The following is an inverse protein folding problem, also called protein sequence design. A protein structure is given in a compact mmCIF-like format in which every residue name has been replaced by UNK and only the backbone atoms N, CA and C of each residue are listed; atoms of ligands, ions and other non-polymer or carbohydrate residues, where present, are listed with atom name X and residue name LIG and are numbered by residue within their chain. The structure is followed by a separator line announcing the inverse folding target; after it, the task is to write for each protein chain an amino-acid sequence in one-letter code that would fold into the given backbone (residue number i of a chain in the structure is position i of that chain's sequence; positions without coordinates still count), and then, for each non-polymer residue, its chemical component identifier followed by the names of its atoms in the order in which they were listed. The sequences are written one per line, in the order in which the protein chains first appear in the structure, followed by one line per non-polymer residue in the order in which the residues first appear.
data_IF_023129121070
#
_entry.id   IF_023129121070
#
_cell.length_a   1.000
_cell.length_b   1.000
_cell.length_c   1.000
_cell.angle_alpha   90.00
_cell.angle_beta   90.00
_cell.angle_gamma   90.00
#
_symmetry.space_group_name_H-M   'P 1'
#
loop_
_entity.id
_entity.type
_entity.pdbx_description
1 polymer ?
#
# COMPACT_ATOMS: atom_id res chain seq x y z
N UNK A 1 -6.95 21.37 -1.57
CA UNK A 1 -8.12 20.11 -1.72
C UNK A 1 -7.66 18.98 -0.88
N UNK A 2 -9.41 18.93 0.34
CA UNK A 2 -9.62 17.73 1.15
C UNK A 2 -10.07 16.60 0.20
N UNK A 3 -8.92 15.22 0.35
CA UNK A 3 -9.00 14.24 -0.43
C UNK A 3 -9.98 13.28 0.41
N UNK A 4 -10.67 13.79 1.44
CA UNK A 4 -11.51 12.60 2.14
C UNK A 4 -12.81 12.85 1.87
N UNK A 5 -13.06 14.03 1.50
CA UNK A 5 -14.33 14.46 0.32
C UNK A 5 -14.86 14.22 -0.72
N UNK A 6 -13.75 13.17 -0.99
CA UNK A 6 -13.73 12.44 -2.74
C UNK A 6 -13.30 10.87 -2.32
N UNK A 7 -13.90 10.38 -1.13
CA UNK A 7 -14.10 8.70 -0.42
C UNK A 7 -15.20 8.27 -0.20
N UNK A 8 -15.98 7.53 -0.65
CA UNK A 8 -17.05 7.37 -0.57
C UNK A 8 -17.36 6.47 0.77
N UNK A 9 -18.29 6.33 1.85
CA UNK A 9 -18.19 5.26 3.32
C UNK A 9 -19.42 4.39 2.43
N UNK A 10 -18.74 3.66 2.54
CA UNK A 10 -20.53 2.57 2.20
C UNK A 10 -20.74 1.69 3.98
N UNK A 11 -21.85 2.30 4.36
CA UNK A 11 -22.03 1.32 5.72
C UNK A 11 -22.15 -0.20 5.18
N UNK A 12 -22.07 -1.03 6.85
CA UNK A 12 -22.25 -2.41 6.70
C UNK A 12 -21.85 -3.06 5.91
N UNK A 13 -20.65 -2.59 4.84
CA UNK A 13 -19.70 -3.38 4.06
C UNK A 13 -18.77 -3.82 4.17
N UNK A 14 -18.13 -5.40 4.41
CA UNK A 14 -18.95 -6.27 3.68
C UNK A 14 -20.04 -6.99 4.62
N UNK A 15 -19.97 -6.55 5.89
CA UNK A 15 -20.16 -6.93 7.39
C UNK A 15 -21.23 -5.72 8.33
N UNK A 16 -22.15 -6.05 9.03
CA UNK A 16 -22.64 -5.03 9.43
C UNK A 16 -22.16 -4.47 10.47
N UNK A 17 -22.11 -3.17 11.00
CA UNK A 17 -20.52 -2.06 11.58
C UNK A 17 -19.65 -2.01 10.96
N UNK A 18 -19.22 -2.36 10.18
CA UNK A 18 -17.86 -1.74 9.30
C UNK A 18 -18.41 -1.05 8.04
N UNK A 19 -18.08 0.07 8.03
CA UNK A 19 -17.49 1.59 6.88
C UNK A 19 -16.44 1.56 6.34
N UNK A 20 -16.88 0.67 4.93
CA UNK A 20 -15.94 0.51 3.84
C UNK A 20 -15.66 2.02 3.77
N UNK A 21 -14.42 2.47 3.51
CA UNK A 21 -13.88 3.49 2.49
C UNK A 21 -13.41 2.54 1.03
N UNK A 22 -14.45 3.47 0.36
CA UNK A 22 -14.37 3.21 -1.15
C UNK A 22 -13.78 4.35 -2.29
N UNK A 23 -12.07 4.23 -2.45
CA UNK A 23 -11.54 5.02 -2.81
C UNK A 23 -11.74 5.29 -4.38
N UNK A 24 -12.34 4.55 -4.95
CA UNK A 24 -12.76 4.24 -6.47
C UNK A 24 -13.69 5.95 -6.50
N UNK A 25 -13.77 6.38 -6.13
CA UNK A 25 -14.49 7.94 -6.58
C UNK A 25 -13.67 8.78 -6.24
N UNK A 26 -12.59 8.19 -5.38
CA UNK A 26 -11.34 9.22 -6.32
C UNK A 26 -10.69 9.57 -7.07
N UNK A 27 -10.17 7.54 -7.16
CA UNK A 27 -9.69 7.03 -8.33
C UNK A 27 -10.38 7.97 -9.90
N UNK A 28 -11.81 8.25 -9.47
CA UNK A 28 -12.65 8.48 -11.56
C UNK A 28 -12.48 9.98 -11.26
N UNK A 29 -11.95 10.95 -9.88
CA UNK A 29 -12.39 12.05 -10.27
C UNK A 29 -10.47 13.22 -10.72
N UNK A 30 -10.34 13.55 -11.54
CA UNK A 30 -9.42 13.85 -12.20
C UNK A 30 -8.24 14.36 -11.44
N UNK A 31 -9.06 15.38 -10.79
CA UNK A 31 -8.10 16.50 -10.33
C UNK A 31 -8.23 15.73 -8.60
N UNK A 32 -8.85 15.23 -8.03
CA UNK A 32 -8.39 14.75 -6.67
C UNK A 32 -7.42 13.59 -7.09
N UNK A 33 -7.47 12.57 -8.35
CA UNK A 33 -6.69 11.47 -8.24
C UNK A 33 -5.25 12.15 -8.45
N UNK A 34 -5.06 13.31 -8.98
CA UNK A 34 -3.71 14.15 -9.57
C UNK A 34 -3.07 15.05 -8.45
N UNK A 35 -3.67 15.45 -7.66
CA UNK A 35 -4.03 16.17 -6.25
C UNK A 35 -3.23 15.02 -5.07
N UNK A 36 -3.44 13.94 -4.90
CA UNK A 36 -3.00 12.66 -4.28
C UNK A 36 -1.69 12.37 -4.77
N UNK A 37 -1.87 11.95 -5.78
CA UNK A 37 -0.32 11.80 -6.13
C UNK A 37 0.76 12.80 -6.35
N UNK A 38 0.52 13.78 -6.34
CA UNK A 38 1.63 15.51 -6.18
C UNK A 38 1.81 15.38 -4.80
N UNK A 39 0.65 14.84 -3.71
CA UNK A 39 1.01 14.46 -2.31
C UNK A 39 1.57 13.79 -2.03
N UNK A 40 1.79 12.54 -2.34
CA UNK A 40 2.89 11.78 -2.17
C UNK A 40 4.13 11.68 -2.71
N UNK A 41 4.12 12.45 -4.05
CA UNK A 41 5.32 12.83 -4.58
C UNK A 41 6.33 13.69 -3.64
N UNK A 42 5.27 14.67 -2.99
CA UNK A 42 5.65 15.69 -2.01
C UNK A 42 6.42 15.47 -0.68
N UNK A 43 5.81 14.00 0.06
CA UNK A 43 5.94 13.26 1.33
C UNK A 43 7.31 12.83 0.71
N UNK A 44 7.47 11.85 -0.44
CA UNK A 44 8.80 11.50 -0.23
C UNK A 44 9.80 11.54 -1.35
N UNK A 45 9.89 12.85 -1.65
CA UNK A 45 10.89 13.73 -2.39
C UNK A 45 12.55 14.20 -1.98
N UNK A 46 12.30 13.56 -0.71
CA UNK A 46 13.89 13.30 0.33
C UNK A 46 14.35 11.97 -0.01
N UNK A 47 13.47 11.19 -0.27
CA UNK A 47 13.79 9.35 0.16
C UNK A 47 14.35 9.28 -1.69
N UNK A 48 15.92 8.54 -1.80
CA UNK A 48 15.90 7.75 -2.40
C UNK A 48 15.27 6.50 -2.98
N UNK A 49 14.58 6.81 -3.86
CA UNK A 49 13.45 5.11 -3.86
C UNK A 49 13.76 5.34 -5.71
N UNK A 50 14.31 3.62 -5.67
CA UNK A 50 14.74 2.76 -6.91
C UNK A 50 13.38 1.96 -7.13
N UNK A 51 12.27 1.44 -6.33
CA UNK A 51 10.94 0.98 -7.11
C UNK A 51 9.94 1.64 -6.26
N UNK A 52 8.73 1.20 -6.62
CA UNK A 52 7.92 1.28 -5.90
C UNK A 52 7.29 -0.82 -6.09
N UNK A 53 6.74 -0.52 -5.11
CA UNK A 53 5.81 -1.78 -4.66
C UNK A 53 4.17 -1.57 -4.43
N UNK A 54 3.97 -1.98 -5.79
CA UNK A 54 2.13 -1.59 -5.12
C UNK A 54 1.26 -3.59 -4.77
N UNK A 55 0.34 -2.60 -3.81
CA UNK A 55 0.48 -4.34 -3.09
C UNK A 55 -1.60 -4.59 -4.21
N UNK A 56 -2.20 -5.35 -4.63
CA UNK A 56 -3.20 -6.29 -5.22
C UNK A 56 -3.82 -5.95 -4.33
N UNK A 57 -5.28 -5.07 -5.44
CA UNK A 57 -5.52 -4.93 -6.61
C UNK A 57 -5.15 -3.32 -6.54
N UNK A 58 -5.97 -2.63 -5.24
CA UNK A 58 -5.81 -0.68 -5.75
C UNK A 58 -4.41 -0.16 -5.84
N UNK A 59 -3.25 -0.77 -4.45
CA UNK A 59 -1.72 -0.46 -4.80
C UNK A 59 -1.00 -0.27 -6.01
N UNK A 60 -1.77 -1.12 -7.00
CA UNK A 60 -1.44 -1.09 -8.25
C UNK A 60 -2.10 0.54 -9.42
N UNK A 61 -2.82 1.00 -8.73
CA UNK A 61 -3.67 2.22 -9.50
C UNK A 61 -2.35 3.15 -8.78
N UNK A 62 -2.32 3.19 -7.24
CA UNK A 62 -1.68 4.41 -6.69
C UNK A 62 -0.26 4.07 -7.09
N UNK A 63 0.14 3.00 -7.21
CA UNK A 63 1.91 3.13 -7.11
C UNK A 63 2.16 2.88 -8.48
N UNK A 64 1.48 2.28 -9.18
CA UNK A 64 1.78 2.75 -10.92
C UNK A 64 1.99 4.61 -11.05
N UNK A 65 0.59 5.33 -11.33
CA UNK A 65 0.36 6.36 -11.25
C UNK A 65 2.22 6.99 -10.60
N UNK A 66 2.04 7.23 -9.69
CA UNK A 66 3.41 7.75 -8.75
C UNK A 66 4.65 7.06 -9.38
N UNK A 67 4.48 5.89 -9.65
CA UNK A 67 5.70 5.37 -10.23
C UNK A 67 6.47 6.38 -12.17
N UNK A 68 5.56 6.43 -12.57
CA UNK A 68 5.28 7.14 -14.07
C UNK A 68 5.54 8.27 -13.60
N UNK A 69 5.19 9.13 -12.37
CA UNK A 69 4.87 10.63 -12.23
C UNK A 69 6.49 10.73 -11.61
N UNK A 70 7.06 9.91 -10.94
CA UNK A 70 8.62 10.07 -10.54
C UNK A 70 9.92 9.55 -11.71
N UNK A 71 9.00 8.70 -12.65
CA UNK A 71 10.42 8.12 -13.39
C UNK A 71 10.98 6.87 -12.81
N UNK A 72 9.79 5.69 -11.42
CA UNK A 72 10.64 4.76 -10.92
C UNK A 72 10.19 3.74 -11.42
N UNK A 73 10.88 2.28 -11.27
CA UNK A 73 10.24 1.60 -11.47
C UNK A 73 9.47 0.85 -10.67
N UNK A 74 8.41 -0.06 -11.25
CA UNK A 74 6.80 -0.41 -10.41
C UNK A 74 6.84 -2.17 -10.20
N UNK A 75 6.64 -2.64 -8.94
CA UNK A 75 7.05 -4.19 -9.11
C UNK A 75 5.68 -4.75 -8.01
N UNK A 76 4.89 -5.33 -8.65
CA UNK A 76 3.88 -6.05 -8.29
C UNK A 76 3.65 -7.11 -7.04
N UNK A 77 3.16 -6.86 -6.12
CA UNK A 77 2.65 -7.71 -4.76
C UNK A 77 1.77 -8.47 -5.17
N UNK A 78 1.07 -9.70 -5.40
CA UNK A 78 -0.05 -9.99 -5.75
C UNK A 78 -0.60 -11.29 -4.45
N UNK A 79 -1.57 -11.64 -4.86
CA UNK A 79 -1.99 -12.59 -4.05
C UNK A 79 -1.66 -13.69 -5.13
N UNK A 80 -1.23 -14.98 -3.89
CA UNK A 80 -0.96 -16.73 -4.40
C UNK A 80 -1.28 -16.65 -5.48
N UNK A 81 -0.78 -17.53 -6.68
CA UNK A 81 -0.98 -17.98 -7.77
C UNK A 81 -1.18 -17.04 -8.85
N UNK A 82 -1.10 -15.61 -8.79
CA UNK A 82 -1.17 -14.54 -9.84
C UNK A 82 0.33 -14.34 -10.44
N UNK A 83 1.09 -15.03 -10.05
CA UNK A 83 2.59 -14.01 -10.38
C UNK A 83 2.98 -15.52 -11.45
N UNK A 84 3.61 -15.23 -13.02
CA UNK A 84 3.84 -16.35 -13.74
C UNK A 84 5.15 -17.14 -13.80
N UNK A 85 5.86 -16.40 -12.88
CA UNK A 85 7.35 -16.77 -12.50
C UNK A 85 7.73 -17.58 -11.33
N UNK A 86 8.94 -17.92 -11.01
CA UNK A 86 9.44 -18.47 -9.81
C UNK A 86 9.18 -17.11 -8.86
N UNK A 87 8.37 -17.24 -7.19
CA UNK A 87 7.99 -16.61 -6.39
C UNK A 87 8.64 -16.99 -4.95
N UNK A 88 8.53 -16.21 -4.59
CA UNK A 88 8.96 -16.04 -2.63
C UNK A 88 7.58 -15.68 -2.21
N UNK A 89 6.66 -16.32 -1.18
CA UNK A 89 5.37 -16.34 -0.46
C UNK A 89 5.83 -15.43 0.94
N UNK A 90 4.54 -15.28 1.39
CA UNK A 90 4.49 -14.72 3.04
C UNK A 90 3.49 -14.79 3.25
N UNK A 91 2.76 -15.66 3.97
CA UNK A 91 1.34 -15.74 4.51
C UNK A 91 1.11 -14.49 5.59
N UNK A 92 -0.02 -14.40 6.06
CA UNK A 92 -0.77 -13.37 6.98
C UNK A 92 -2.16 -13.73 7.37
N UNK A 93 -2.64 -13.49 8.90
CA UNK A 93 -3.43 -13.07 9.09
C UNK A 93 -4.42 -12.22 8.47
N UNK A 94 -6.11 -12.45 8.04
CA UNK A 94 -6.87 -12.06 8.26
C UNK A 94 -8.00 -11.22 9.13
N UNK A 95 -8.73 -10.74 9.69
CA UNK A 95 -9.67 -11.25 10.37
C UNK A 95 -10.64 -12.07 10.60
N UNK A 96 -10.76 -13.03 9.10
CA UNK A 96 -11.29 -14.43 9.01
C UNK A 96 -10.48 -15.24 8.27
N UNK A 97 -9.55 -15.92 8.64
CA UNK A 97 -8.23 -16.92 7.85
C UNK A 97 -7.21 -16.62 7.67
N UNK A 98 -6.61 -16.95 6.66
CA UNK A 98 -5.18 -16.69 6.62
C UNK A 98 -4.98 -16.32 4.54
N UNK A 99 -4.06 -15.54 4.59
CA UNK A 99 -4.07 -15.28 3.14
C UNK A 99 -2.52 -15.21 2.79
N UNK A 100 -2.59 -15.41 1.51
CA UNK A 100 -0.39 -15.53 1.06
C UNK A 100 -0.50 -14.19 0.19
N UNK A 101 0.47 -13.45 0.09
CA UNK A 101 0.97 -12.46 -0.93
C UNK A 101 2.38 -13.02 -1.63
N UNK A 102 2.37 -12.54 -2.86
CA UNK A 102 3.93 -13.43 -3.46
C UNK A 102 4.74 -12.20 -3.90
N UNK A 103 5.75 -12.43 -4.41
CA UNK A 103 6.86 -11.40 -5.36
C UNK A 103 7.84 -12.18 -6.01
N UNK A 104 7.80 -11.83 -6.84
CA UNK A 104 9.26 -12.35 -7.81
C UNK A 104 10.19 -12.55 -7.51
N UNK A 105 11.17 -13.69 -7.54
CA UNK A 105 12.10 -13.61 -6.59
C UNK A 105 13.31 -12.71 -7.39
N UNK A 106 13.42 -12.25 -8.80
CA UNK A 106 13.79 -11.58 -9.41
C UNK A 106 13.41 -10.08 -9.43
N UNK A 107 12.01 -9.70 -8.77
CA UNK A 107 11.63 -8.35 -8.80
C UNK A 107 12.25 -6.89 -7.94
N UNK A 108 13.43 -7.47 -7.36
CA UNK A 108 14.28 -6.24 -7.45
C UNK A 108 15.54 -7.14 -7.12
N UNK A 109 17.14 -6.39 -7.39
CA UNK A 109 18.37 -6.92 -6.88
C UNK A 109 18.48 -6.30 -5.53
N UNK A 110 19.33 -7.17 -4.56
CA UNK A 110 19.70 -6.61 -3.25
C UNK A 110 20.36 -5.34 -3.02
N UNK A 111 19.68 -4.78 -1.90
CA UNK A 111 19.92 -3.72 -1.65
C UNK A 111 18.99 -2.13 -2.83
N UNK A 112 18.27 -2.77 -3.41
CA UNK A 112 17.41 -1.58 -3.99
C UNK A 112 17.05 -0.91 -2.62
N UNK A 113 15.91 0.61 -2.49
CA UNK A 113 14.81 1.22 -2.55
C UNK A 113 13.86 0.78 -2.64
N UNK A 114 13.46 0.39 -1.83
CA UNK A 114 11.56 0.63 -2.00
C UNK A 114 10.73 1.06 -0.75
N UNK A 115 9.70 1.82 -2.14
CA UNK A 115 8.55 2.28 -1.03
C UNK A 115 7.89 1.59 -1.79
N UNK A 116 6.33 0.82 -0.27
CA UNK A 116 5.25 0.03 -0.49
C UNK A 116 4.26 1.02 -0.04
N UNK A 117 3.36 0.72 -1.55
CA UNK A 117 2.35 1.69 -1.96
C UNK A 117 0.88 0.83 -1.39
N UNK A 118 -0.01 1.34 -1.19
CA UNK A 118 -1.41 0.90 -0.91
C UNK A 118 -2.74 1.55 -0.89
N UNK A 119 -3.63 1.57 -1.37
CA UNK A 119 -4.81 2.36 -0.81
C UNK A 119 -5.46 2.85 0.84
N UNK A 120 -5.12 1.47 1.25
CA UNK A 120 -6.03 1.73 2.71
C UNK A 120 -4.97 1.30 3.69
N UNK A 121 -4.55 1.18 4.71
CA UNK A 121 -4.11 0.52 6.12
C UNK A 121 -5.04 0.24 7.30
N UNK A 122 -5.30 -1.16 7.56
CA UNK A 122 -5.95 -1.48 8.29
C UNK A 122 -5.50 -1.93 9.24
N UNK A 123 -5.58 -3.59 9.39
CA UNK A 123 -4.72 -4.10 10.52
C UNK A 123 -3.26 -3.87 10.57
N UNK A 124 -2.96 -4.06 9.11
CA UNK A 124 -1.36 -4.10 8.67
C UNK A 124 -0.96 -5.53 8.47
N UNK A 125 -1.83 -6.41 8.15
CA UNK A 125 -1.27 -7.96 8.25
C UNK A 125 -0.67 -7.91 7.13
N UNK A 126 -1.47 -7.55 5.73
CA UNK A 126 -1.00 -7.21 4.21
C UNK A 126 0.86 -6.42 4.09
N UNK A 127 0.71 -5.41 4.72
CA UNK A 127 1.52 -4.27 4.79
C UNK A 127 2.77 -5.08 5.12
N UNK A 128 3.00 -5.82 6.19
CA UNK A 128 3.61 -6.26 7.12
C UNK A 128 4.26 -7.38 6.12
N UNK A 129 3.23 -8.37 5.99
CA UNK A 129 3.68 -9.57 4.64
C UNK A 129 4.59 -9.28 3.35
N UNK A 130 3.98 -8.07 3.12
CA UNK A 130 4.88 -7.20 2.03
C UNK A 130 6.29 -6.71 2.28
N UNK A 131 6.16 -5.78 3.34
CA UNK A 131 7.72 -5.56 4.00
C UNK A 131 8.64 -6.63 4.38
N UNK A 132 8.37 -8.01 4.98
CA UNK A 132 8.93 -9.42 5.39
C UNK A 132 9.43 -10.13 3.95
N UNK A 133 8.65 -9.46 2.51
CA UNK A 133 8.80 -10.26 1.02
C UNK A 133 10.51 -9.65 0.92
N UNK A 134 10.10 -8.26 0.97
CA UNK A 134 11.36 -7.40 0.51
C UNK A 134 12.32 -7.33 1.23
N UNK A 135 12.37 -7.69 2.59
CA UNK A 135 13.59 -7.97 3.59
C UNK A 135 13.65 -9.45 2.79
N UNK A 136 13.33 -10.67 2.39
CA UNK A 136 13.75 -11.72 2.15
C UNK A 136 14.01 -11.75 0.66
N UNK A 137 14.18 -10.52 0.02
CA UNK A 137 14.77 -10.68 -1.25
C UNK A 137 16.45 -9.34 -0.92
N UNK A 138 16.75 -9.24 0.54
CA UNK A 138 17.52 -8.44 0.93
C UNK A 138 17.79 -6.62 0.61
N UNK A 139 16.22 -6.05 0.08
CA UNK A 139 16.13 -4.74 -0.56
C UNK A 139 15.80 -4.04 1.18
N UNK A 140 16.10 -3.04 0.52
CA UNK A 140 15.72 -1.81 1.37
C UNK A 140 14.50 -0.94 1.33
N UNK A 141 13.60 -1.74 2.41
CA UNK A 141 11.87 -0.79 2.53
C UNK A 141 12.29 0.43 3.40
N UNK A 142 12.15 1.74 2.44
CA UNK A 142 12.08 3.22 2.97
C UNK A 142 11.34 3.73 3.54
N UNK A 143 9.80 2.64 2.99
CA UNK A 143 8.65 3.38 4.13
C UNK A 143 6.87 2.45 3.49
N UNK A 144 6.41 2.86 3.94
CA UNK A 144 5.28 2.85 3.43
C UNK A 144 4.05 3.86 3.23
N UNK A 145 3.38 3.76 2.44
CA UNK A 145 2.64 5.14 2.12
C UNK A 145 1.29 4.44 1.85
N UNK A 146 0.29 5.87 2.20
CA UNK A 146 -1.21 4.47 2.43
C UNK A 146 -1.77 6.01 1.52
N UNK A 147 -3.06 5.97 0.79
CA UNK A 147 -4.18 6.82 1.15
C UNK A 147 -4.91 7.13 1.89
N UNK A 148 -5.06 5.79 2.73
CA UNK A 148 -6.15 5.79 3.82
C UNK A 148 -5.42 5.41 5.10
N UNK A 149 -5.72 5.30 6.28
CA UNK A 149 -5.44 5.24 7.31
C UNK A 149 -6.42 4.76 8.12
N UNK A 150 -6.99 3.92 8.72
CA UNK A 150 -7.80 3.34 10.38
C UNK A 150 -6.85 3.37 10.82
N UNK A 151 -6.48 4.38 12.04
CA UNK A 151 -5.60 4.16 13.18
C UNK A 151 -6.41 3.61 14.30
N UNK A 152 -7.48 3.08 14.44
CA UNK A 152 -8.45 2.28 15.39
C UNK A 152 -8.09 0.67 15.73
N UNK A 153 -7.25 0.87 14.22
CA UNK A 153 -7.02 -0.89 13.77
C UNK A 153 -5.94 -0.99 14.27
N UNK A 154 -4.70 0.06 14.25
CA UNK A 154 -3.24 0.07 15.12
C UNK A 154 -2.12 -0.44 13.51
N UNK A 155 -2.87 -0.84 12.31
CA UNK A 155 -2.03 -1.42 11.35
C UNK A 155 -0.62 -0.17 10.97
N UNK A 156 -0.49 1.41 11.28
CA UNK A 156 0.12 1.89 10.85
C UNK A 156 0.89 1.92 12.17
N UNK A 157 0.60 1.48 13.24
CA UNK A 157 1.62 1.75 14.42
C UNK A 157 2.19 0.34 14.48
N UNK A 158 1.87 -0.48 14.36
CA UNK A 158 2.82 -1.81 14.14
C UNK A 158 4.09 -1.61 13.33
N UNK A 159 3.64 -0.84 11.92
CA UNK A 159 4.72 -0.86 11.29
C UNK A 159 5.69 -0.07 11.67
N UNK A 160 5.23 1.32 12.43
CA UNK A 160 6.13 2.02 12.72
C UNK A 160 7.01 1.39 13.70
N UNK A 161 6.74 1.02 15.04
CA UNK A 161 7.21 -0.05 16.02
C UNK A 161 8.00 -1.02 15.56
N UNK A 162 7.99 -1.25 14.19
CA UNK A 162 9.25 -2.02 13.63
C UNK A 162 10.40 -1.23 12.99
N UNK A 163 10.24 -0.10 12.91
CA UNK A 163 11.14 1.19 12.19
C UNK A 163 11.27 1.94 11.09
N UNK A 164 9.81 1.87 10.45
CA UNK A 164 9.48 1.64 9.11
C UNK A 164 8.93 3.00 9.39
N UNK A 165 9.06 4.08 8.12
CA UNK A 165 8.13 5.67 8.03
C UNK A 165 6.67 5.15 7.46
N UNK A 166 5.35 5.51 7.90
CA UNK A 166 4.52 5.26 7.74
C UNK A 166 4.22 6.66 7.26
N UNK A 167 3.36 7.16 5.98
CA UNK A 167 2.27 8.29 5.97
C UNK A 167 1.34 7.52 5.07
N UNK A 168 0.45 8.82 5.68
CA UNK A 168 -0.96 8.63 5.20
C UNK A 168 -1.47 9.86 4.80
N UNK A 169 -2.55 10.49 3.71
CA UNK A 169 -2.65 11.31 2.99
C UNK A 169 -4.20 11.71 3.45
N UNK A 170 -4.86 10.45 4.45
CA UNK A 170 -6.64 10.91 5.00
C UNK A 170 -6.35 9.95 5.80
N UNK A 171 -7.24 9.98 7.17
CA UNK A 171 -7.65 9.28 8.36
C UNK A 171 -9.33 9.28 8.89
N UNK A 172 -9.65 8.10 8.74
CA UNK A 172 -10.79 7.91 9.24
C UNK A 172 -10.79 7.83 10.50
N UNK A 173 -11.56 7.84 11.68
CA UNK A 173 -11.99 7.34 13.25
C UNK A 173 -12.80 6.24 12.38
N UNK A 174 -12.91 4.90 13.62
CA UNK A 174 -13.82 3.44 13.57
C UNK A 174 -13.43 2.76 12.23
N UNK A 175 -14.28 1.71 12.98
CA UNK A 175 -14.07 0.17 12.20
C UNK A 175 -14.59 0.52 10.59
#
# INVERSE_FOLDING_TARGET
MDLTKFIRTVPDFPEPGIKFRDVTTLFSEPLAFSEMIRRFTKDWKKERIDFIAGIDARGFIIGGAFAHQNRIGFVPVRKKGKLPYSTISEDYELEYGHATLELHTDAVPAGANVLIMDDLIATGGTAIATVNLFINLKANVVGCAFLVDLPDLGGADKLRARGFSVKSLCSFAGK
#
